data_IF_871954510569
#
_entry.id   IF_871954510569
#
_cell.length_a   1.000
_cell.length_b   1.000
_cell.length_c   1.000
_cell.angle_alpha   90.00
_cell.angle_beta   90.00
_cell.angle_gamma   90.00
#
_symmetry.space_group_name_H-M   'P 1'
#
loop_
_entity.id
_entity.type
_entity.pdbx_description
1 polymer ?
#
# COMPACT_ATOMS: atom_id res chain seq x y z
N UNK A 1 -18.31 18.74 -21.96
CA UNK A 1 -19.28 17.25 -22.29
C UNK A 1 -18.89 16.60 -23.05
N UNK A 2 -18.68 15.54 -23.02
CA UNK A 2 -18.53 14.34 -24.47
C UNK A 2 -19.24 14.72 -25.59
N UNK A 3 -19.00 15.10 -26.16
CA UNK A 3 -19.29 15.08 -27.63
C UNK A 3 -20.13 14.20 -28.45
N UNK A 4 -19.56 13.10 -28.14
CA UNK A 4 -20.12 11.84 -29.00
C UNK A 4 -20.60 10.61 -27.84
N UNK A 5 -21.16 9.90 -28.18
CA UNK A 5 -21.22 8.80 -27.93
C UNK A 5 -20.88 7.77 -27.05
N UNK A 6 -19.89 7.59 -27.91
CA UNK A 6 -18.16 6.79 -26.89
C UNK A 6 -17.29 7.69 -26.59
N UNK A 7 -17.33 8.74 -26.20
CA UNK A 7 -16.77 9.56 -25.01
C UNK A 7 -17.76 9.63 -23.61
N UNK A 8 -18.67 9.72 -23.96
CA UNK A 8 -20.02 9.40 -22.87
C UNK A 8 -19.78 8.25 -22.35
N UNK A 9 -19.72 7.33 -23.25
CA UNK A 9 -19.27 5.70 -22.53
C UNK A 9 -18.32 5.69 -21.84
N UNK A 10 -16.73 6.05 -22.55
CA UNK A 10 -15.75 6.45 -21.90
C UNK A 10 -15.85 6.82 -20.62
N UNK A 11 -16.39 8.58 -19.60
CA UNK A 11 -16.57 8.82 -19.19
C UNK A 11 -16.93 7.96 -17.69
N UNK A 12 -17.90 7.31 -18.47
CA UNK A 12 -18.84 6.59 -17.07
C UNK A 12 -17.86 5.17 -17.02
N UNK A 13 -16.98 4.28 -17.82
CA UNK A 13 -16.19 3.57 -17.36
C UNK A 13 -15.10 4.20 -16.67
N UNK A 14 -14.67 5.51 -16.96
CA UNK A 14 -13.65 5.58 -16.50
C UNK A 14 -13.78 5.75 -14.45
N UNK A 15 -15.11 6.89 -14.28
CA UNK A 15 -15.31 7.10 -13.50
C UNK A 15 -15.70 5.73 -11.83
N UNK A 16 -15.76 4.64 -12.98
CA UNK A 16 -16.00 3.33 -12.27
C UNK A 16 -14.54 2.63 -11.97
N UNK A 17 -13.90 3.02 -12.73
CA UNK A 17 -12.70 2.43 -12.69
C UNK A 17 -11.78 3.03 -11.75
N UNK A 18 -11.98 4.92 -11.30
CA UNK A 18 -11.55 5.59 -10.60
C UNK A 18 -11.61 5.16 -9.34
N UNK A 19 -13.11 4.83 -8.84
CA UNK A 19 -13.46 4.44 -7.23
C UNK A 19 -12.68 3.00 -7.01
N UNK A 20 -13.14 2.35 -7.84
CA UNK A 20 -12.44 1.07 -7.52
C UNK A 20 -10.49 0.73 -7.55
N UNK A 21 -9.87 1.78 -8.38
CA UNK A 21 -8.68 2.09 -7.96
C UNK A 21 -8.44 3.13 -6.78
N UNK A 22 -9.09 4.10 -6.48
CA UNK A 22 -9.04 4.41 -5.07
C UNK A 22 -9.17 4.07 -3.97
N UNK A 23 -9.73 2.92 -3.71
CA UNK A 23 -10.25 2.24 -2.82
C UNK A 23 -8.80 1.54 -2.30
N UNK A 24 -8.63 0.51 -3.12
CA UNK A 24 -6.93 0.05 -3.41
C UNK A 24 -5.79 0.73 -3.26
N UNK A 25 -5.72 1.92 -3.46
CA UNK A 25 -4.68 2.79 -3.56
C UNK A 25 -4.92 3.25 -1.75
N UNK A 26 -5.97 3.67 -1.87
CA UNK A 26 -6.16 4.45 -0.65
C UNK A 26 -6.02 3.13 1.14
N UNK A 27 -6.49 2.12 0.83
CA UNK A 27 -6.15 0.74 1.58
C UNK A 27 -4.79 0.58 1.72
N UNK A 28 -4.18 0.37 0.56
CA UNK A 28 -2.41 0.56 0.61
C UNK A 28 -1.78 1.67 1.52
N UNK A 29 -2.14 2.63 1.42
CA UNK A 29 -1.67 3.91 1.99
C UNK A 29 -1.48 3.69 3.46
N UNK A 30 -3.58 3.84 3.84
CA UNK A 30 -3.48 3.31 4.98
C UNK A 30 -2.67 2.05 6.30
N UNK A 31 -2.45 1.42 5.47
CA UNK A 31 -1.49 -0.22 5.91
C UNK A 31 -0.14 0.31 6.09
N UNK A 32 0.10 0.84 4.80
CA UNK A 32 1.70 1.24 4.86
C UNK A 32 1.91 2.36 6.05
N UNK A 33 0.68 2.89 6.18
CA UNK A 33 1.04 4.61 7.48
C UNK A 33 1.09 3.85 8.62
N UNK A 34 0.04 2.43 8.77
CA UNK A 34 -0.26 2.23 10.24
C UNK A 34 0.92 1.12 10.55
N UNK A 35 2.10 0.56 9.62
CA UNK A 35 3.35 0.46 10.10
C UNK A 35 4.35 1.22 10.40
N UNK A 36 4.44 2.41 9.41
CA UNK A 36 5.41 3.78 9.66
C UNK A 36 4.84 4.41 11.30
N UNK A 37 3.49 4.00 11.37
CA UNK A 37 3.30 4.64 12.84
C UNK A 37 3.79 3.77 13.94
N UNK A 38 3.10 2.65 13.93
CA UNK A 38 3.75 1.49 14.90
C UNK A 38 5.44 1.25 15.52
N UNK A 39 6.40 1.68 14.39
CA UNK A 39 7.32 1.85 13.80
C UNK A 39 8.17 3.49 14.87
N UNK A 40 6.96 4.51 15.03
CA UNK A 40 7.32 5.54 15.39
C UNK A 40 6.79 5.50 16.92
N UNK A 41 5.79 4.87 17.15
CA UNK A 41 5.49 4.67 18.54
C UNK A 41 5.89 3.52 19.48
N UNK A 42 7.38 2.89 19.00
CA UNK A 42 8.15 1.81 19.81
C UNK A 42 7.49 0.73 19.83
N UNK A 43 6.18 0.27 18.92
CA UNK A 43 5.60 -0.89 19.27
C UNK A 43 6.16 -2.30 19.34
N UNK A 44 5.57 -3.25 19.89
CA UNK A 44 6.63 -4.82 20.19
C UNK A 44 6.50 -4.98 18.87
N UNK A 45 7.78 -5.85 18.50
CA UNK A 45 8.42 -6.00 17.36
C UNK A 45 7.51 -6.80 16.56
N UNK A 46 6.75 -7.87 17.38
CA UNK A 46 6.01 -8.97 16.55
C UNK A 46 4.54 -8.18 16.33
N UNK A 47 4.25 -7.44 16.94
CA UNK A 47 3.03 -6.44 16.01
C UNK A 47 3.48 -5.73 14.89
N UNK A 48 4.61 -5.09 14.57
CA UNK A 48 5.17 -4.43 13.69
C UNK A 48 5.06 -5.41 12.30
N UNK A 49 5.70 -6.91 12.95
CA UNK A 49 5.92 -7.55 11.57
C UNK A 49 4.60 -8.12 11.26
N UNK A 50 3.05 -8.44 12.08
CA UNK A 50 2.14 -8.66 11.89
C UNK A 50 1.63 -7.40 10.64
N UNK A 51 1.53 -6.43 11.41
CA UNK A 51 1.16 -4.96 10.72
C UNK A 51 1.78 -5.11 8.95
N UNK A 52 2.86 -5.19 9.24
CA UNK A 52 3.52 -5.57 8.20
C UNK A 52 3.42 -6.99 7.18
N UNK A 53 2.79 -8.13 7.58
CA UNK A 53 2.47 -8.85 6.69
C UNK A 53 1.29 -8.37 6.07
N UNK A 54 0.17 -7.81 6.97
CA UNK A 54 -0.73 -7.08 6.33
C UNK A 54 -0.50 -6.14 5.32
N UNK A 55 0.29 -5.42 5.10
CA UNK A 55 0.41 -4.63 4.41
C UNK A 55 1.45 -4.90 3.32
N UNK A 56 2.25 -5.96 2.84
CA UNK A 56 2.62 -7.07 1.91
C UNK A 56 1.76 -7.15 1.14
N UNK A 57 0.23 -7.98 1.44
CA UNK A 57 -0.37 -8.38 1.51
C UNK A 57 -1.31 -7.37 0.55
N UNK A 58 -1.72 -5.99 1.42
CA UNK A 58 -2.60 -4.51 -0.02
C UNK A 58 -1.43 -4.03 -0.49
N UNK A 59 -0.48 -4.56 -0.75
CA UNK A 59 0.44 -4.01 -2.10
C UNK A 59 0.52 -4.76 -3.10
N UNK A 60 0.44 -6.39 -2.96
CA UNK A 60 0.41 -6.95 -3.53
C UNK A 60 -0.94 -7.39 -4.48
N UNK A 61 -1.83 -7.16 -3.48
CA UNK A 61 -3.26 -7.49 -4.36
C UNK A 61 -3.77 -6.10 -5.06
N UNK A 62 -2.71 -4.57 -4.80
CA UNK A 62 -3.22 -3.53 -5.56
C UNK A 62 -2.50 -3.78 -6.46
N UNK A 63 -1.58 -4.15 -6.76
CA UNK A 63 -0.37 -4.77 -8.17
C UNK A 63 -1.16 -5.79 -9.07
N UNK A 64 -1.57 -6.88 -8.18
CA UNK A 64 -2.74 -7.52 -9.38
C UNK A 64 -3.94 -6.56 -9.90
N UNK A 65 -4.82 -6.32 -8.79
CA UNK A 65 -5.54 -5.72 -10.14
C UNK A 65 -5.19 -4.08 -10.67
N UNK A 66 -4.09 -3.86 -10.89
CA UNK A 66 -3.73 -3.31 -11.80
C UNK A 66 -3.54 -1.61 -11.19
N UNK A 67 -4.03 -1.18 -9.79
CA UNK A 67 -4.10 0.04 -9.25
C UNK A 67 -2.86 0.75 -9.38
N UNK A 68 -2.32 -0.10 -9.41
CA UNK A 68 -0.06 0.22 -8.94
C UNK A 68 0.15 -0.62 -10.19
N UNK A 69 1.50 -0.25 -10.88
CA UNK A 69 2.07 -1.29 -11.87
C UNK A 69 3.33 -2.27 -10.87
N UNK A 70 3.66 -3.38 -11.10
CA UNK A 70 4.68 -4.33 -10.32
C UNK A 70 5.47 -3.83 -9.84
N UNK A 71 6.34 -3.17 -10.56
CA UNK A 71 7.48 -2.46 -10.35
C UNK A 71 7.27 -1.40 -8.78
N UNK A 72 6.16 -0.73 -9.17
CA UNK A 72 5.95 0.22 -7.81
C UNK A 72 5.49 -0.41 -6.35
N UNK A 73 5.00 -1.43 -6.69
CA UNK A 73 4.73 -2.43 -5.53
C UNK A 73 6.31 -3.24 -4.76
N UNK A 74 7.42 -3.50 -6.13
CA UNK A 74 8.56 -4.16 -5.39
C UNK A 74 9.14 -2.76 -5.07
N UNK A 75 8.89 -1.69 -5.12
CA UNK A 75 9.60 -0.57 -4.68
C UNK A 75 9.47 -0.14 -3.45
N UNK A 76 8.07 -0.24 -3.17
CA UNK A 76 7.69 0.06 -1.94
C UNK A 76 7.86 -1.16 -0.92
N UNK A 77 7.33 -2.62 -1.15
CA UNK A 77 7.57 -3.93 -0.31
C UNK A 77 8.99 -3.68 -0.01
N UNK A 78 10.23 -3.15 -0.57
CA UNK A 78 11.57 -3.04 -0.58
C UNK A 78 11.95 -2.46 0.60
N UNK A 79 11.43 -0.70 0.39
CA UNK A 79 11.32 -0.04 1.27
C UNK A 79 11.05 -0.08 2.93
N UNK A 80 9.63 -0.43 2.82
CA UNK A 80 9.33 -1.16 3.99
C UNK A 80 9.35 -2.17 4.77
N UNK A 81 9.91 -2.81 4.27
CA UNK A 81 11.01 -4.21 4.76
C UNK A 81 12.48 -3.82 5.19
N UNK A 82 12.93 -2.90 4.30
CA UNK A 82 14.46 -2.19 5.19
C UNK A 82 13.98 -1.36 6.57
N UNK A 83 12.64 -0.89 6.75
CA UNK A 83 12.43 0.18 7.99
C UNK A 83 12.09 -1.11 9.33
N UNK A 84 11.51 -1.82 8.47
CA UNK A 84 11.11 -2.91 9.58
C UNK A 84 12.04 -3.95 10.39
N UNK A 85 13.39 -3.77 8.97
CA UNK A 85 14.47 -4.62 9.41
C UNK A 85 15.30 -4.02 10.08
N UNK A 86 15.75 -2.57 9.84
CA UNK A 86 15.77 -1.36 11.00
C UNK A 86 15.43 -1.29 11.94
N UNK A 87 14.43 -1.51 12.55
CA UNK A 87 13.71 -1.31 13.35
C UNK A 87 13.90 -2.33 14.53
N UNK A 88 13.55 -3.83 14.27
CA UNK A 88 14.16 -4.84 14.37
C UNK A 88 15.43 -5.10 15.36
N UNK A 89 16.28 -4.41 14.46
CA UNK A 89 17.95 -5.01 14.42
C UNK A 89 17.97 -3.90 15.81
N UNK A 90 17.40 -2.59 15.56
CA UNK A 90 17.83 -1.33 17.04
C UNK A 90 17.21 -1.88 18.19
N UNK A 91 16.18 -2.83 18.19
CA UNK A 91 15.43 -3.28 19.38
C UNK A 91 15.77 -4.49 19.81
N UNK A 92 16.68 -5.45 18.83
CA UNK A 92 17.84 -6.54 19.52
C UNK A 92 18.73 -5.81 19.95
N UNK A 93 19.50 -4.90 19.63
CA UNK A 93 20.59 -4.22 19.74
C UNK A 93 20.48 -3.60 21.31
N UNK A 94 19.23 -3.87 22.46
CA UNK A 94 19.34 -2.78 23.39
C UNK A 94 18.77 -1.50 23.46
N UNK A 95 18.39 -0.77 22.42
CA UNK A 95 18.01 0.58 22.76
C UNK A 95 16.70 0.85 22.68
#
# INVERSE_FOLDING_TARGET
MPNTKSAEKRVRVSEKRRVLNKAYKTSMKNKIKAVLKAIAEGKPVEEVQELFKVAQSAIDKAARRGAIHKNQASRRKSRLAAKVKAYVAAKEQGV
#
